data_IF_145443406629
#
_entry.id   IF_145443406629
#
_cell.length_a   1.000
_cell.length_b   1.000
_cell.length_c   1.000
_cell.angle_alpha   90.00
_cell.angle_beta   90.00
_cell.angle_gamma   90.00
#
_symmetry.space_group_name_H-M   'P 1'
#
loop_
_entity.id
_entity.type
_entity.pdbx_description
1 polymer ?
#
# COMPACT_ATOMS: atom_id res chain seq x y z
N UNK A 1 8.09 1.88 27.81
CA UNK A 1 7.99 1.38 26.73
C UNK A 1 6.43 0.99 26.15
N UNK A 2 5.73 1.92 25.06
CA UNK A 2 4.34 1.70 24.96
C UNK A 2 4.27 0.38 24.44
N UNK A 3 2.94 -0.32 24.25
CA UNK A 3 2.87 -1.33 23.77
C UNK A 3 2.95 -1.32 21.74
N UNK A 4 3.03 0.11 21.60
CA UNK A 4 2.88 0.14 20.26
C UNK A 4 4.23 0.15 19.90
N UNK A 5 5.47 0.09 20.89
CA UNK A 5 6.62 0.07 20.06
C UNK A 5 6.88 -1.13 20.47
N UNK A 6 6.33 -1.84 20.72
CA UNK A 6 6.74 -3.49 21.30
C UNK A 6 5.90 -4.47 20.16
N UNK A 7 5.04 -3.82 19.72
CA UNK A 7 4.25 -4.40 17.95
C UNK A 7 5.39 -3.95 17.18
N UNK A 8 6.05 -3.09 17.21
CA UNK A 8 6.86 -2.44 15.91
C UNK A 8 8.00 -3.23 15.90
N UNK A 9 8.71 -4.21 17.34
CA UNK A 9 9.47 -4.72 17.02
C UNK A 9 9.32 -6.26 17.16
N UNK A 10 8.29 -6.61 16.86
CA UNK A 10 7.73 -8.20 16.43
C UNK A 10 7.45 -8.31 15.32
N UNK A 11 8.03 -9.47 14.87
CA UNK A 11 7.29 -9.57 13.62
C UNK A 11 5.85 -10.82 13.12
N UNK A 12 5.15 -9.85 12.35
CA UNK A 12 3.90 -10.12 11.90
C UNK A 12 3.77 -9.93 10.28
N UNK A 13 2.54 -10.86 9.79
CA UNK A 13 2.17 -11.25 8.38
C UNK A 13 1.19 -10.91 8.60
N UNK A 14 0.52 -10.01 7.30
CA UNK A 14 -0.44 -9.77 6.59
C UNK A 14 -0.81 -10.30 5.56
N UNK A 15 -1.84 -11.36 5.52
CA UNK A 15 -2.64 -11.48 4.91
C UNK A 15 -3.75 -10.99 3.38
N UNK A 16 -3.26 -11.22 2.03
CA UNK A 16 -4.79 -10.45 1.69
C UNK A 16 -4.21 -10.79 -0.02
N UNK A 17 -4.76 -9.73 -0.88
CA UNK A 17 -4.67 -9.81 -2.56
C UNK A 17 -3.31 -8.62 -2.07
N UNK A 18 -1.85 -8.84 -2.66
CA UNK A 18 -1.30 -8.18 -2.84
C UNK A 18 -0.56 -7.26 -4.29
N UNK A 19 -0.94 -6.57 -3.75
CA UNK A 19 -0.67 -5.80 -5.52
C UNK A 19 0.41 -4.49 -5.42
N UNK A 20 1.71 -5.07 -6.06
CA UNK A 20 3.22 -4.30 -5.94
C UNK A 20 3.91 -4.22 -7.02
N UNK A 21 5.26 -3.23 -7.48
CA UNK A 21 5.40 -3.41 -8.57
C UNK A 21 7.15 -3.67 -8.16
N UNK A 22 7.77 -5.32 -8.63
CA UNK A 22 8.75 -5.36 -8.30
C UNK A 22 9.91 -5.20 -9.54
N UNK A 23 8.94 -5.10 -11.09
CA UNK A 23 9.41 -4.89 -11.98
C UNK A 23 8.73 -3.38 -12.45
N UNK A 24 9.76 -2.29 -13.43
CA UNK A 24 9.07 -1.33 -13.77
C UNK A 24 8.06 -1.10 -14.48
N UNK A 25 7.67 -1.89 -15.58
CA UNK A 25 5.97 -2.18 -16.04
C UNK A 25 5.37 -3.14 -16.20
N UNK A 26 5.32 -3.55 -14.88
CA UNK A 26 4.44 -4.51 -14.54
C UNK A 26 4.01 -4.95 -12.87
N UNK A 27 3.17 -5.02 -13.08
CA UNK A 27 2.51 -5.28 -11.85
C UNK A 27 2.49 -6.91 -10.85
N UNK A 28 3.05 -6.88 -10.10
CA UNK A 28 3.01 -8.16 -9.29
C UNK A 28 1.39 -8.51 -8.16
N UNK A 29 0.74 -9.54 -9.03
CA UNK A 29 -0.52 -9.59 -8.18
C UNK A 29 -0.72 -10.64 -7.26
N UNK A 30 -0.53 -10.95 -6.08
CA UNK A 30 -0.56 -12.32 -5.66
C UNK A 30 -1.59 -12.19 -4.62
N UNK A 31 -2.90 -13.04 -5.32
CA UNK A 31 -3.92 -13.16 -4.31
C UNK A 31 -3.95 -14.10 -3.14
N UNK A 32 -4.53 -14.03 -2.12
CA UNK A 32 -4.81 -14.85 -1.05
C UNK A 32 -3.08 -15.15 -0.98
N UNK A 33 -2.21 -14.02 -0.57
CA UNK A 33 -0.48 -13.86 0.07
C UNK A 33 -0.24 -13.92 1.19
N UNK A 34 0.67 -13.47 1.81
CA UNK A 34 1.07 -13.16 3.19
C UNK A 34 2.08 -12.23 2.76
N UNK A 35 1.94 -10.92 3.10
CA UNK A 35 3.18 -10.04 3.43
C UNK A 35 3.83 -10.24 4.89
N UNK A 36 5.02 -10.40 5.19
CA UNK A 36 5.34 -10.56 5.82
C UNK A 36 6.79 -9.28 6.81
N UNK A 37 6.61 -8.94 7.60
CA UNK A 37 6.94 -8.23 8.26
C UNK A 37 8.03 -8.21 9.87
N UNK A 38 9.04 -7.67 9.44
CA UNK A 38 10.31 -8.00 10.79
C UNK A 38 10.54 -6.88 11.35
N UNK A 39 9.99 -7.11 12.54
CA UNK A 39 10.50 -5.04 13.00
C UNK A 39 10.10 -3.90 12.41
N UNK A 40 10.71 -3.26 11.59
CA UNK A 40 10.53 -1.99 10.83
C UNK A 40 10.62 -2.20 9.60
N UNK A 41 11.06 -3.71 9.38
CA UNK A 41 11.10 -3.97 7.71
C UNK A 41 10.32 -5.09 7.16
N UNK A 42 10.02 -4.84 5.62
CA UNK A 42 9.07 -5.77 4.67
C UNK A 42 10.57 -7.10 4.82
N UNK A 43 10.05 -8.26 5.48
CA UNK A 43 11.01 -9.60 4.99
C UNK A 43 10.31 -10.20 4.11
N UNK A 44 9.51 -10.43 3.06
CA UNK A 44 9.03 -10.75 1.68
C UNK A 44 7.48 -10.52 1.41
N UNK A 45 7.39 -11.13 0.20
CA UNK A 45 5.81 -11.94 -0.02
C UNK A 45 6.05 -12.87 -0.10
N UNK A 46 4.86 -14.04 0.05
CA UNK A 46 5.10 -15.29 0.30
C UNK A 46 3.61 -15.52 -0.38
N UNK A 47 3.27 -16.67 -1.28
CA UNK A 47 2.19 -17.01 -1.67
C UNK A 47 1.52 -18.30 -0.82
N UNK A 48 2.71 -19.09 0.05
CA UNK A 48 2.28 -19.58 1.42
C UNK A 48 3.15 -19.31 2.51
N UNK A 49 2.85 -19.20 3.97
CA UNK A 49 3.56 -18.42 4.67
C UNK A 49 4.80 -19.52 4.78
N UNK A 50 6.36 -19.23 4.99
CA UNK A 50 7.15 -19.83 5.60
C UNK A 50 7.20 -20.89 6.92
N UNK A 51 7.64 -22.14 7.07
CA UNK A 51 7.54 -22.24 8.07
C UNK A 51 8.04 -21.80 9.52
N UNK A 52 9.31 -21.12 9.27
CA UNK A 52 9.78 -20.06 10.20
C UNK A 52 9.15 -18.80 10.76
N UNK A 53 8.12 -18.47 10.25
CA UNK A 53 6.75 -17.53 10.33
C UNK A 53 5.88 -17.92 10.70
N UNK A 54 5.02 -19.39 10.94
CA UNK A 54 4.35 -20.38 11.65
C UNK A 54 3.72 -19.57 12.35
N UNK A 55 4.68 -18.93 13.53
CA UNK A 55 4.57 -18.71 14.82
C UNK A 55 3.85 -17.12 14.95
N UNK A 56 4.38 -16.33 13.64
CA UNK A 56 3.63 -15.15 13.57
C UNK A 56 2.48 -14.62 13.79
N UNK A 57 1.57 -13.22 14.35
CA UNK A 57 0.64 -13.05 14.11
C UNK A 57 0.61 -12.61 12.73
N UNK A 58 -1.18 -13.38 12.22
CA UNK A 58 -1.36 -13.12 11.06
C UNK A 58 -2.64 -12.24 11.18
N UNK A 59 -2.00 -10.79 10.57
CA UNK A 59 -3.41 -10.14 10.10
C UNK A 59 -4.29 -10.44 8.92
N UNK A 60 -5.17 -11.19 9.40
CA UNK A 60 -6.70 -11.72 7.51
C UNK A 60 -7.41 -10.68 7.38
N UNK A 61 -6.91 -9.87 6.50
CA UNK A 61 -7.73 -8.83 5.52
C UNK A 61 -8.60 -8.91 4.39
N UNK A 62 -9.04 -10.31 4.47
CA UNK A 62 -9.51 -11.05 3.63
C UNK A 62 -9.39 -10.82 1.87
N UNK A 63 -10.33 -10.32 1.01
CA UNK A 63 -9.94 -10.16 -0.49
C UNK A 63 -9.68 -8.70 -0.13
N UNK A 64 -8.95 -7.83 0.70
CA UNK A 64 -8.39 -6.78 0.42
C UNK A 64 -7.02 -6.18 -0.42
N UNK A 65 -6.93 -5.35 -0.77
CA UNK A 65 -5.61 -5.24 -1.44
C UNK A 65 -4.97 -4.44 -0.61
N UNK A 66 -3.25 -4.95 -0.38
CA UNK A 66 -2.09 -4.94 0.48
C UNK A 66 -1.34 -3.90 -0.58
N UNK A 67 -1.52 -2.89 -0.57
CA UNK A 67 -0.51 -1.94 -1.64
C UNK A 67 0.53 -1.01 -1.04
N UNK A 68 1.72 -0.72 -1.25
CA UNK A 68 3.11 -0.55 -0.86
C UNK A 68 2.51 1.43 -0.31
N UNK A 69 2.35 1.49 1.13
CA UNK A 69 2.55 3.25 1.34
C UNK A 69 2.77 4.24 0.05
N UNK A 70 2.17 5.06 -0.42
CA UNK A 70 1.91 6.49 -1.21
C UNK A 70 2.73 7.56 -0.62
N UNK A 71 3.63 7.76 -1.49
CA UNK A 71 4.32 9.75 -1.34
C UNK A 71 3.76 10.34 -2.03
N UNK A 72 3.33 11.45 -2.03
CA UNK A 72 3.54 12.55 -2.79
C UNK A 72 4.06 13.32 -2.45
N UNK A 73 5.15 13.63 -3.17
CA UNK A 73 5.62 14.90 -3.27
C UNK A 73 5.36 16.47 -3.50
N UNK A 74 4.13 16.20 -4.29
CA UNK A 74 3.36 17.44 -4.92
C UNK A 74 1.77 17.30 -4.72
N UNK A 75 1.31 18.02 -3.82
CA UNK A 75 0.06 17.85 -3.81
C UNK A 75 -0.79 19.31 -3.39
N UNK A 76 -2.33 19.37 -3.74
CA UNK A 76 -2.91 20.95 -3.05
C UNK A 76 -3.75 20.00 -2.67
N UNK A 77 -3.87 20.24 -1.49
CA UNK A 77 -4.91 19.58 -0.09
C UNK A 77 -6.34 20.03 -0.92
N UNK A 78 -6.57 21.09 -1.17
CA UNK A 78 -7.65 21.81 -1.51
C UNK A 78 -8.05 21.19 -2.69
N UNK A 79 -7.26 20.40 -3.39
CA UNK A 79 -7.86 19.17 -4.88
C UNK A 79 -8.02 17.71 -4.33
N UNK A 80 -8.01 17.56 -2.68
CA UNK A 80 -8.30 16.20 -2.22
C UNK A 80 -9.00 15.47 -2.83
N UNK A 81 -10.15 15.77 -2.59
CA UNK A 81 -11.40 15.41 -3.19
C UNK A 81 -11.43 14.78 -4.61
N UNK A 82 -10.70 15.02 -5.30
CA UNK A 82 -11.36 15.30 -6.93
C UNK A 82 -9.77 15.12 -7.86
N UNK A 83 -8.92 14.20 -6.95
CA UNK A 83 -7.41 13.62 -7.42
C UNK A 83 -7.49 12.87 -8.33
N UNK A 84 -6.86 13.26 -9.50
CA UNK A 84 -7.03 12.33 -10.40
C UNK A 84 -7.78 12.86 -12.26
N UNK A 85 -8.97 13.45 -11.51
CA UNK A 85 -10.02 14.39 -12.29
C UNK A 85 -9.15 15.15 -12.87
N UNK A 86 -9.31 15.41 -14.49
CA UNK A 86 -9.08 16.47 -15.19
C UNK A 86 -7.66 16.38 -15.91
N UNK A 87 -6.91 14.70 -15.91
CA UNK A 87 -5.54 14.22 -16.48
C UNK A 87 -5.71 15.25 -17.93
N UNK A 88 -6.55 15.11 -18.38
CA UNK A 88 -6.61 14.65 -19.98
C UNK A 88 -6.73 16.31 -20.73
N UNK A 89 -6.95 17.51 -19.72
CA UNK A 89 -6.98 18.81 -19.94
C UNK A 89 -5.73 19.34 -20.31
N UNK A 90 -5.91 20.22 -21.25
CA UNK A 90 -5.08 21.30 -21.21
C UNK A 90 -4.79 22.33 -20.33
N UNK A 91 -3.32 22.51 -20.15
CA UNK A 91 -2.22 23.50 -19.36
C UNK A 91 -3.24 24.48 -19.07
N UNK A 92 -3.55 25.05 -20.70
CA UNK A 92 -4.68 26.51 -20.47
C UNK A 92 -5.64 26.87 -20.12
N UNK A 93 -6.39 25.36 -20.16
CA UNK A 93 -7.94 25.08 -19.43
C UNK A 93 -8.09 24.76 -17.96
N UNK A 94 -6.69 24.56 -17.36
CA UNK A 94 -7.09 23.67 -15.95
C UNK A 94 -7.86 25.38 -14.93
N UNK A 95 -7.47 26.19 -14.81
CA UNK A 95 -8.16 27.15 -14.21
C UNK A 95 -9.45 27.62 -13.94
N UNK A 96 -9.98 27.52 -16.04
CA UNK A 96 -11.87 27.39 -15.93
C UNK A 96 -12.42 26.54 -15.83
N UNK A 97 -11.56 25.01 -15.59
CA UNK A 97 -12.21 23.82 -15.42
C UNK A 97 -12.77 24.07 -14.12
N UNK A 98 -11.51 24.36 -12.92
CA UNK A 98 -11.46 23.76 -11.14
C UNK A 98 -12.34 24.60 -11.03
N UNK A 99 -12.09 25.92 -11.22
CA UNK A 99 -13.38 26.98 -10.81
C UNK A 99 -14.97 26.83 -10.73
N UNK A 100 -15.19 25.48 -11.34
CA UNK A 100 -16.12 25.09 -11.38
C UNK A 100 -16.53 24.02 -10.09
N UNK A 101 -15.85 23.49 -9.50
CA UNK A 101 -15.51 22.99 -8.23
C UNK A 101 -15.01 23.56 -7.17
#
# INVERSE_FOLDING_TARGET
MSQVEHRAERSFAIKGTLVFTAQRDQFTIMEDAYLVCEGKKVAGAYETLPDRYRQVDVLDMGGKFVIPGTCDIHVHASQASFQGIGQNIENGQWNTWFDRY
#
